data_IF_174904570028
#
_entry.id   IF_174904570028
#
_cell.length_a   1.000
_cell.length_b   1.000
_cell.length_c   1.000
_cell.angle_alpha   90.00
_cell.angle_beta   90.00
_cell.angle_gamma   90.00
#
_symmetry.space_group_name_H-M   'P 1'
#
loop_
_entity.id
_entity.type
_entity.pdbx_description
1 polymer ?
2 water ?
#
# COMPACT_ATOMS: atom_id res chain seq x y z
N UNK A 5 10.08 21.03 -27.29
CA UNK A 5 9.03 20.56 -26.34
C UNK A 5 9.63 19.91 -25.10
N UNK A 6 8.79 19.34 -24.22
CA UNK A 6 9.20 18.63 -22.98
C UNK A 6 8.46 17.30 -22.82
N UNK A 7 9.03 16.40 -22.01
CA UNK A 7 8.67 14.99 -22.02
C UNK A 7 7.29 14.77 -21.41
N UNK A 8 6.59 13.77 -21.93
CA UNK A 8 5.24 13.38 -21.47
C UNK A 8 5.29 11.89 -21.13
N UNK A 9 4.74 11.49 -20.00
CA UNK A 9 4.72 10.05 -19.60
C UNK A 9 3.28 9.63 -19.42
N UNK A 10 2.92 8.47 -19.94
CA UNK A 10 1.61 7.82 -19.68
C UNK A 10 1.80 6.87 -18.51
N UNK A 11 0.82 6.82 -17.60
CA UNK A 11 0.83 5.84 -16.47
C UNK A 11 -0.48 5.06 -16.54
N UNK A 12 -0.37 3.74 -16.54
CA UNK A 12 -1.55 2.83 -16.59
C UNK A 12 -1.72 2.16 -15.23
N UNK A 13 -2.61 2.66 -14.33
CA UNK A 13 -2.71 2.11 -12.97
C UNK A 13 -3.69 0.93 -12.89
N UNK A 14 -3.60 0.15 -11.83
CA UNK A 14 -4.63 -0.82 -11.39
C UNK A 14 -5.80 -0.08 -10.75
N UNK A 15 -6.96 -0.76 -10.68
CA UNK A 15 -8.06 -0.29 -9.85
C UNK A 15 -7.59 -0.40 -8.39
N UNK A 16 -8.21 0.34 -7.50
CA UNK A 16 -7.92 0.24 -6.06
C UNK A 16 -6.99 1.34 -5.61
N UNK A 17 -7.40 1.98 -4.54
CA UNK A 17 -6.67 3.10 -3.92
C UNK A 17 -5.22 2.68 -3.65
N UNK A 18 -4.98 1.40 -3.32
CA UNK A 18 -3.65 0.92 -2.88
C UNK A 18 -2.61 1.04 -4.00
N UNK A 19 -3.00 0.84 -5.24
CA UNK A 19 -2.10 0.98 -6.42
C UNK A 19 -2.07 2.43 -6.88
N UNK A 20 -3.22 3.13 -6.83
CA UNK A 20 -3.33 4.50 -7.42
C UNK A 20 -2.57 5.49 -6.56
N UNK A 21 -2.73 5.42 -5.23
CA UNK A 21 -2.17 6.45 -4.32
C UNK A 21 -0.66 6.58 -4.58
N UNK A 22 0.14 5.50 -4.53
CA UNK A 22 1.58 5.69 -4.70
C UNK A 22 1.97 6.15 -6.13
N UNK A 23 1.22 5.73 -7.15
CA UNK A 23 1.48 6.20 -8.53
C UNK A 23 1.15 7.70 -8.63
N UNK A 24 0.06 8.13 -7.99
CA UNK A 24 -0.29 9.57 -7.96
C UNK A 24 0.80 10.34 -7.25
N UNK A 25 1.32 9.81 -6.14
CA UNK A 25 2.38 10.54 -5.38
C UNK A 25 3.69 10.56 -6.17
N UNK A 26 4.01 9.47 -6.84
CA UNK A 26 5.14 9.47 -7.80
C UNK A 26 4.95 10.62 -8.82
N UNK A 27 3.78 10.72 -9.46
CA UNK A 27 3.47 11.67 -10.55
C UNK A 27 3.60 13.09 -10.01
N UNK A 28 3.04 13.34 -8.82
CA UNK A 28 3.16 14.65 -8.16
C UNK A 28 4.64 14.98 -7.89
N UNK A 29 5.40 14.04 -7.38
CA UNK A 29 6.82 14.29 -7.03
C UNK A 29 7.58 14.60 -8.33
N UNK A 30 7.31 13.89 -9.43
CA UNK A 30 8.02 14.13 -10.70
C UNK A 30 7.72 15.53 -11.25
N UNK A 31 6.46 15.95 -11.32
CA UNK A 31 6.09 17.25 -11.91
C UNK A 31 6.43 18.39 -10.95
N UNK A 32 6.67 18.11 -9.66
CA UNK A 32 6.94 19.18 -8.68
C UNK A 32 8.24 19.90 -9.08
N UNK A 33 9.28 19.15 -9.42
CA UNK A 33 10.61 19.75 -9.71
C UNK A 33 11.10 19.45 -11.13
N UNK A 34 10.21 19.04 -12.04
CA UNK A 34 10.50 18.79 -13.48
C UNK A 34 9.40 19.35 -14.36
N UNK A 35 9.74 19.97 -15.49
CA UNK A 35 8.76 20.47 -16.47
C UNK A 35 8.27 19.29 -17.33
N UNK A 36 7.72 18.24 -16.71
CA UNK A 36 7.18 17.08 -17.43
C UNK A 36 5.66 17.15 -17.31
N UNK A 37 4.93 16.47 -18.18
CA UNK A 37 3.46 16.35 -18.01
C UNK A 37 3.13 14.86 -18.08
N UNK A 38 1.98 14.45 -17.56
CA UNK A 38 1.66 13.02 -17.32
C UNK A 38 0.18 12.86 -17.69
N UNK A 39 -0.17 11.72 -18.27
CA UNK A 39 -1.58 11.24 -18.42
C UNK A 39 -1.73 9.89 -17.76
N UNK A 40 -2.63 9.80 -16.80
CA UNK A 40 -3.12 8.50 -16.29
C UNK A 40 -4.12 7.96 -17.30
N UNK A 41 -3.84 6.79 -17.84
CA UNK A 41 -4.67 6.13 -18.86
C UNK A 41 -5.23 4.89 -18.18
N UNK A 42 -6.54 4.87 -17.94
CA UNK A 42 -7.14 3.99 -16.92
C UNK A 42 -8.01 2.95 -17.62
N UNK A 43 -7.59 1.67 -17.60
CA UNK A 43 -8.42 0.58 -18.08
C UNK A 43 -9.49 0.29 -17.03
N UNK A 44 -10.71 -0.09 -17.43
CA UNK A 44 -11.82 -0.31 -16.45
C UNK A 44 -12.67 -1.48 -16.93
N UNK A 45 -13.20 -2.26 -15.99
CA UNK A 45 -14.24 -3.28 -16.28
C UNK A 45 -15.58 -2.87 -15.65
N UNK A 46 -15.66 -1.65 -15.13
CA UNK A 46 -16.86 -1.13 -14.49
C UNK A 46 -16.58 0.29 -13.99
N UNK A 47 -17.61 0.99 -13.47
CA UNK A 47 -17.43 2.39 -13.08
C UNK A 47 -16.36 2.48 -12.00
N UNK A 48 -15.40 3.42 -12.11
CA UNK A 48 -14.44 3.61 -11.03
C UNK A 48 -15.21 4.12 -9.78
N UNK A 49 -14.66 3.87 -8.61
CA UNK A 49 -15.20 4.32 -7.30
C UNK A 49 -15.07 5.85 -7.21
N UNK A 50 -15.86 6.48 -6.34
CA UNK A 50 -15.77 7.94 -6.15
C UNK A 50 -14.43 8.28 -5.49
N UNK A 51 -13.87 7.41 -4.64
CA UNK A 51 -12.56 7.63 -3.98
C UNK A 51 -11.47 7.65 -5.06
N UNK A 52 -11.57 6.81 -6.08
CA UNK A 52 -10.62 6.75 -7.21
C UNK A 52 -10.73 8.05 -8.02
N UNK A 53 -11.95 8.47 -8.34
CA UNK A 53 -12.21 9.76 -9.02
C UNK A 53 -11.67 10.92 -8.20
N UNK A 54 -11.81 10.86 -6.87
CA UNK A 54 -11.39 11.96 -5.96
C UNK A 54 -9.88 12.16 -6.17
N UNK A 55 -9.10 11.08 -6.13
CA UNK A 55 -7.62 11.16 -6.33
C UNK A 55 -7.35 11.78 -7.72
N UNK A 56 -7.96 11.26 -8.79
CA UNK A 56 -7.64 11.74 -10.18
C UNK A 56 -7.99 13.22 -10.33
N UNK A 57 -9.12 13.67 -9.79
CA UNK A 57 -9.62 15.01 -10.15
C UNK A 57 -8.87 16.03 -9.29
N UNK A 58 -8.15 15.62 -8.25
CA UNK A 58 -7.40 16.50 -7.31
C UNK A 58 -5.95 16.69 -7.75
N UNK A 59 -5.50 16.03 -8.81
CA UNK A 59 -4.10 16.16 -9.25
C UNK A 59 -3.86 17.52 -9.91
N UNK A 60 -2.60 17.99 -9.92
CA UNK A 60 -2.30 19.25 -10.59
C UNK A 60 -2.53 19.19 -12.11
N UNK A 61 -2.65 20.35 -12.73
CA UNK A 61 -3.08 20.51 -14.14
C UNK A 61 -2.01 19.95 -15.08
N UNK A 62 -0.79 19.70 -14.64
CA UNK A 62 0.23 19.01 -15.49
C UNK A 62 -0.07 17.50 -15.59
N UNK A 63 -0.98 16.97 -14.76
CA UNK A 63 -1.33 15.53 -14.69
C UNK A 63 -2.80 15.34 -15.08
N UNK A 64 -3.09 14.85 -16.30
CA UNK A 64 -4.51 14.62 -16.71
C UNK A 64 -4.78 13.13 -16.67
N UNK A 65 -6.00 12.75 -17.01
CA UNK A 65 -6.38 11.30 -17.01
C UNK A 65 -7.44 11.08 -18.08
N UNK A 66 -7.39 9.88 -18.65
CA UNK A 66 -8.28 9.35 -19.72
C UNK A 66 -8.70 7.96 -19.28
N UNK A 67 -10.01 7.69 -19.31
CA UNK A 67 -10.58 6.34 -19.14
C UNK A 67 -10.71 5.69 -20.50
N UNK A 68 -10.25 4.46 -20.60
CA UNK A 68 -10.42 3.62 -21.80
C UNK A 68 -11.85 3.08 -21.76
N UNK A 69 -12.44 2.76 -22.93
CA UNK A 69 -13.75 2.10 -22.98
C UNK A 69 -13.75 0.91 -22.03
N UNK A 70 -14.81 0.82 -21.24
CA UNK A 70 -15.03 -0.27 -20.27
C UNK A 70 -15.03 -1.62 -21.00
N UNK A 71 -14.34 -2.60 -20.44
CA UNK A 71 -14.38 -4.00 -20.89
C UNK A 71 -15.57 -4.65 -20.17
N UNK A 72 -16.39 -5.39 -20.90
CA UNK A 72 -17.41 -6.31 -20.33
C UNK A 72 -16.73 -7.64 -19.99
N UNK A 73 -16.57 -8.00 -18.71
CA UNK A 73 -15.97 -9.31 -18.27
C UNK A 73 -17.03 -10.36 -17.84
N UNK A 74 -18.31 -10.14 -18.14
CA UNK A 74 -19.46 -10.94 -17.61
C UNK A 74 -19.19 -12.45 -17.74
N UNK A 75 -19.36 -13.15 -16.61
CA UNK A 75 -18.98 -14.56 -16.31
C UNK A 75 -18.56 -14.62 -14.83
N UNK A 84 -13.24 -15.14 -10.51
CA UNK A 84 -13.35 -14.25 -9.36
C UNK A 84 -12.14 -13.33 -9.08
N UNK A 85 -10.90 -13.84 -8.95
CA UNK A 85 -9.76 -13.13 -8.30
C UNK A 85 -9.40 -11.83 -9.03
N UNK A 86 -9.06 -10.76 -8.28
CA UNK A 86 -8.94 -9.36 -8.81
C UNK A 86 -7.81 -9.27 -9.85
N UNK A 87 -6.78 -10.11 -9.72
CA UNK A 87 -5.57 -10.15 -10.58
C UNK A 87 -5.91 -10.74 -11.94
N UNK A 88 -6.78 -11.76 -11.96
CA UNK A 88 -7.33 -12.34 -13.21
C UNK A 88 -8.15 -11.26 -13.89
N UNK A 89 -9.03 -10.59 -13.12
CA UNK A 89 -9.92 -9.50 -13.64
C UNK A 89 -9.07 -8.33 -14.19
N UNK A 90 -8.02 -7.93 -13.48
CA UNK A 90 -7.12 -6.81 -13.91
C UNK A 90 -6.46 -7.24 -15.22
N UNK A 91 -5.93 -8.45 -15.22
CA UNK A 91 -5.17 -9.02 -16.36
C UNK A 91 -6.08 -9.06 -17.58
N UNK A 92 -7.31 -9.57 -17.45
CA UNK A 92 -8.29 -9.59 -18.56
C UNK A 92 -8.68 -8.17 -18.97
N UNK A 93 -8.81 -7.23 -18.02
CA UNK A 93 -9.20 -5.83 -18.37
C UNK A 93 -8.16 -5.25 -19.31
N UNK A 94 -6.89 -5.36 -18.92
CA UNK A 94 -5.76 -4.81 -19.72
C UNK A 94 -5.69 -5.52 -21.07
N UNK A 95 -5.70 -6.85 -21.07
CA UNK A 95 -5.58 -7.65 -22.33
C UNK A 95 -6.71 -7.24 -23.30
N UNK A 96 -7.92 -6.97 -22.80
CA UNK A 96 -9.06 -6.68 -23.69
C UNK A 96 -9.13 -5.19 -24.03
N UNK A 97 -8.19 -4.40 -23.49
CA UNK A 97 -8.12 -2.94 -23.68
C UNK A 97 -6.96 -2.59 -24.60
N UNK A 98 -6.26 -3.56 -25.20
CA UNK A 98 -4.96 -3.22 -25.85
C UNK A 98 -5.22 -2.38 -27.09
N UNK A 99 -6.32 -2.63 -27.81
CA UNK A 99 -6.65 -1.89 -29.05
C UNK A 99 -6.87 -0.42 -28.68
N UNK A 100 -7.68 -0.18 -27.67
CA UNK A 100 -8.02 1.17 -27.14
C UNK A 100 -6.74 1.83 -26.66
N UNK A 101 -5.94 1.10 -25.90
CA UNK A 101 -4.67 1.66 -25.38
C UNK A 101 -3.81 2.13 -26.56
N UNK A 102 -3.62 1.32 -27.60
CA UNK A 102 -2.72 1.76 -28.70
C UNK A 102 -3.29 3.04 -29.34
N UNK A 103 -4.58 3.10 -29.62
CA UNK A 103 -5.18 4.29 -30.27
C UNK A 103 -5.10 5.49 -29.32
N UNK A 104 -5.33 5.31 -28.01
CA UNK A 104 -5.18 6.38 -27.00
C UNK A 104 -3.73 6.88 -26.96
N UNK A 105 -2.75 5.99 -26.89
CA UNK A 105 -1.33 6.43 -26.80
C UNK A 105 -0.94 7.18 -28.07
N UNK A 106 -1.42 6.72 -29.22
CA UNK A 106 -1.19 7.41 -30.50
C UNK A 106 -1.81 8.81 -30.47
N UNK A 107 -3.03 8.95 -29.98
CA UNK A 107 -3.69 10.29 -29.85
C UNK A 107 -2.90 11.21 -28.89
N UNK A 108 -2.45 10.69 -27.75
CA UNK A 108 -1.57 11.42 -26.80
C UNK A 108 -0.28 11.85 -27.50
N UNK A 109 0.37 10.94 -28.25
CA UNK A 109 1.63 11.25 -29.01
C UNK A 109 1.38 12.44 -29.97
N UNK A 110 0.16 12.67 -30.47
CA UNK A 110 -0.11 13.76 -31.44
C UNK A 110 -0.34 15.10 -30.71
N UNK A 111 -0.63 15.11 -29.42
CA UNK A 111 -0.74 16.37 -28.64
C UNK A 111 0.46 16.58 -27.71
N UNK A 112 1.17 15.53 -27.29
CA UNK A 112 2.27 15.61 -26.28
C UNK A 112 3.49 14.81 -26.76
N UNK A 113 4.68 15.17 -26.26
CA UNK A 113 5.98 14.47 -26.49
C UNK A 113 6.03 13.19 -25.64
N UNK A 114 5.14 12.24 -25.96
CA UNK A 114 5.02 10.95 -25.24
C UNK A 114 6.32 10.18 -25.41
N UNK A 115 6.98 9.84 -24.30
CA UNK A 115 8.27 9.09 -24.38
C UNK A 115 8.15 7.76 -23.68
N UNK A 116 7.18 7.58 -22.80
CA UNK A 116 7.17 6.36 -21.96
C UNK A 116 5.76 5.99 -21.52
N UNK A 117 5.58 4.70 -21.26
CA UNK A 117 4.40 4.15 -20.56
C UNK A 117 4.87 3.42 -19.32
N UNK A 118 4.34 3.80 -18.18
CA UNK A 118 4.57 3.15 -16.86
C UNK A 118 3.35 2.30 -16.54
N UNK A 119 3.52 1.01 -16.26
CA UNK A 119 2.42 0.06 -15.91
C UNK A 119 2.72 -0.54 -14.52
N UNK A 120 1.71 -1.10 -13.84
CA UNK A 120 1.78 -1.90 -12.58
C UNK A 120 2.27 -3.30 -12.90
N UNK A 121 2.50 -4.13 -11.88
CA UNK A 121 2.97 -5.53 -11.99
C UNK A 121 2.01 -6.33 -12.86
N UNK A 122 0.69 -6.03 -12.87
CA UNK A 122 -0.28 -6.80 -13.69
C UNK A 122 -0.58 -6.12 -15.03
N UNK A 123 0.26 -5.17 -15.45
CA UNK A 123 0.04 -4.41 -16.68
C UNK A 123 1.02 -4.78 -17.79
N UNK A 124 1.73 -5.89 -17.71
CA UNK A 124 2.82 -6.19 -18.67
C UNK A 124 2.26 -6.36 -20.11
N UNK A 125 1.00 -6.75 -20.30
CA UNK A 125 0.43 -6.89 -21.66
C UNK A 125 0.35 -5.52 -22.33
N UNK A 126 0.32 -4.44 -21.55
CA UNK A 126 0.32 -3.07 -22.10
C UNK A 126 1.71 -2.71 -22.65
N UNK A 127 2.76 -3.49 -22.35
CA UNK A 127 4.08 -3.27 -22.99
C UNK A 127 3.96 -3.33 -24.53
N UNK A 128 3.08 -4.18 -25.05
CA UNK A 128 3.01 -4.43 -26.52
C UNK A 128 2.72 -3.12 -27.25
N UNK A 129 1.61 -2.39 -26.96
CA UNK A 129 1.38 -1.10 -27.60
C UNK A 129 2.51 -0.08 -27.42
N UNK A 130 3.13 -0.06 -26.23
CA UNK A 130 4.26 0.86 -25.98
C UNK A 130 5.42 0.54 -26.95
N UNK A 131 5.78 -0.73 -27.04
CA UNK A 131 6.92 -1.15 -27.87
C UNK A 131 6.58 -0.88 -29.33
N UNK A 132 5.33 -1.16 -29.71
CA UNK A 132 4.82 -0.90 -31.08
C UNK A 132 5.00 0.58 -31.40
N UNK A 133 4.65 1.47 -30.45
CA UNK A 133 4.64 2.93 -30.75
C UNK A 133 6.06 3.52 -30.60
N UNK A 134 7.03 2.73 -30.11
CA UNK A 134 8.43 3.15 -29.93
C UNK A 134 8.66 3.97 -28.67
N UNK A 135 7.79 3.85 -27.68
CA UNK A 135 7.98 4.49 -26.35
C UNK A 135 8.47 3.47 -25.34
N UNK A 136 9.12 3.92 -24.28
CA UNK A 136 9.81 3.02 -23.33
C UNK A 136 8.81 2.42 -22.34
N UNK A 137 8.72 1.07 -22.25
CA UNK A 137 7.89 0.44 -21.23
C UNK A 137 8.65 0.38 -19.89
N UNK A 138 8.00 0.86 -18.84
CA UNK A 138 8.47 0.87 -17.43
C UNK A 138 7.42 0.20 -16.55
N UNK A 139 7.90 -0.46 -15.50
CA UNK A 139 7.10 -1.03 -14.39
C UNK A 139 7.24 -0.15 -13.16
N UNK A 140 6.10 0.13 -12.54
CA UNK A 140 5.97 0.78 -11.23
C UNK A 140 5.46 -0.27 -10.23
N UNK A 141 6.20 -0.50 -9.15
CA UNK A 141 5.84 -1.53 -8.13
C UNK A 141 5.47 -0.78 -6.85
N UNK A 142 4.17 -0.74 -6.48
CA UNK A 142 3.75 0.10 -5.34
C UNK A 142 3.93 -0.59 -3.99
N UNK A 143 4.20 -1.90 -3.98
CA UNK A 143 4.39 -2.67 -2.73
C UNK A 143 5.88 -2.82 -2.40
N UNK A 144 6.21 -3.78 -1.53
CA UNK A 144 7.57 -3.95 -0.97
C UNK A 144 8.54 -4.41 -2.05
N UNK A 145 9.82 -4.16 -1.81
CA UNK A 145 10.93 -4.79 -2.56
C UNK A 145 10.92 -6.30 -2.31
N UNK A 146 10.46 -6.75 -1.15
CA UNK A 146 10.32 -8.20 -0.89
C UNK A 146 9.28 -8.84 -1.83
N UNK A 147 8.10 -8.22 -1.97
CA UNK A 147 7.06 -8.67 -2.92
C UNK A 147 7.55 -8.61 -4.37
N UNK A 148 8.32 -7.59 -4.74
CA UNK A 148 8.90 -7.51 -6.11
C UNK A 148 9.84 -8.71 -6.32
N UNK A 149 10.72 -8.98 -5.37
CA UNK A 149 11.69 -10.10 -5.45
C UNK A 149 10.92 -11.43 -5.53
N UNK A 150 9.89 -11.61 -4.72
CA UNK A 150 9.03 -12.82 -4.80
C UNK A 150 8.38 -12.91 -6.20
N UNK A 151 7.75 -11.85 -6.70
CA UNK A 151 7.14 -11.78 -8.05
C UNK A 151 8.17 -12.30 -9.08
N UNK A 152 9.35 -11.71 -9.15
CA UNK A 152 10.42 -12.06 -10.13
C UNK A 152 10.84 -13.51 -9.98
N UNK A 153 10.86 -14.02 -8.75
CA UNK A 153 11.30 -15.39 -8.38
C UNK A 153 10.22 -16.45 -8.67
N UNK A 154 8.93 -16.08 -8.85
CA UNK A 154 7.77 -17.03 -9.02
C UNK A 154 8.04 -18.06 -10.12
N UNK A 155 8.55 -17.70 -11.32
CA UNK A 155 8.84 -18.72 -12.35
C UNK A 155 9.80 -19.82 -11.84
N UNK A 156 10.86 -19.42 -11.13
CA UNK A 156 11.82 -20.37 -10.52
C UNK A 156 11.09 -21.21 -9.44
N UNK A 157 10.38 -20.56 -8.50
CA UNK A 157 9.70 -21.25 -7.36
C UNK A 157 8.71 -22.29 -7.91
N UNK A 158 8.04 -21.92 -9.01
CA UNK A 158 7.02 -22.75 -9.71
C UNK A 158 7.66 -24.05 -10.23
N UNK A 159 8.87 -23.97 -10.80
CA UNK A 159 9.62 -25.14 -11.36
C UNK A 159 10.27 -25.94 -10.22
N UNK A 160 10.46 -25.32 -9.04
CA UNK A 160 11.16 -25.93 -7.86
C UNK A 160 10.19 -26.82 -7.05
N UNK A 161 9.11 -26.22 -6.51
CA UNK A 161 8.18 -26.88 -5.54
C UNK A 161 7.05 -27.58 -6.30
N UNK A 170 11.77 -25.72 3.54
CA UNK A 170 10.29 -25.73 3.71
C UNK A 170 9.77 -24.28 3.84
N UNK A 171 10.53 -23.37 4.44
CA UNK A 171 10.28 -21.90 4.38
C UNK A 171 10.70 -21.39 3.00
N UNK A 172 10.04 -20.36 2.45
CA UNK A 172 10.34 -19.83 1.09
C UNK A 172 11.50 -18.85 1.18
N UNK A 173 12.55 -19.05 0.38
CA UNK A 173 13.75 -18.17 0.42
C UNK A 173 13.61 -17.12 -0.69
N UNK A 174 12.88 -16.04 -0.44
CA UNK A 174 12.80 -14.94 -1.44
C UNK A 174 14.18 -14.28 -1.54
N UNK A 175 14.82 -14.22 -2.73
CA UNK A 175 16.15 -13.59 -2.85
C UNK A 175 16.24 -12.22 -2.17
N UNK A 176 17.25 -12.06 -1.31
CA UNK A 176 17.56 -10.84 -0.53
C UNK A 176 16.74 -10.70 0.74
N UNK A 177 15.80 -11.58 1.02
CA UNK A 177 14.80 -11.34 2.09
C UNK A 177 15.02 -12.30 3.26
N UNK A 178 14.49 -11.94 4.42
CA UNK A 178 14.25 -12.86 5.58
C UNK A 178 13.30 -13.96 5.09
N UNK A 179 13.48 -15.23 5.52
CA UNK A 179 12.69 -16.32 4.95
C UNK A 179 11.23 -16.13 5.40
N UNK A 180 10.31 -16.72 4.64
CA UNK A 180 8.84 -16.45 4.72
C UNK A 180 8.11 -17.79 4.61
N UNK A 181 7.06 -18.03 5.39
CA UNK A 181 6.20 -19.25 5.25
C UNK A 181 5.54 -19.26 3.86
N UNK A 182 5.41 -20.45 3.25
CA UNK A 182 4.60 -20.68 2.03
C UNK A 182 3.21 -20.09 2.19
N UNK A 183 2.63 -20.27 3.39
CA UNK A 183 1.27 -19.80 3.74
C UNK A 183 1.21 -18.27 3.79
N UNK A 184 2.36 -17.56 3.79
CA UNK A 184 2.39 -16.07 3.82
C UNK A 184 2.58 -15.46 2.42
N UNK A 185 2.86 -16.26 1.38
CA UNK A 185 3.13 -15.71 0.01
C UNK A 185 1.87 -14.96 -0.46
N UNK A 186 2.04 -13.79 -1.12
CA UNK A 186 0.91 -12.88 -1.48
C UNK A 186 -0.20 -13.68 -2.17
N UNK A 187 -1.45 -13.22 -1.99
CA UNK A 187 -2.71 -14.01 -2.16
C UNK A 187 -2.86 -14.51 -3.60
N UNK A 188 -2.45 -13.77 -4.66
CA UNK A 188 -2.61 -14.31 -6.01
C UNK A 188 -1.88 -15.66 -6.29
N UNK A 189 -0.94 -16.11 -5.45
CA UNK A 189 -0.22 -17.41 -5.65
C UNK A 189 -0.64 -18.44 -4.59
N UNK A 190 -1.64 -18.15 -3.75
CA UNK A 190 -2.08 -19.04 -2.62
C UNK A 190 -2.98 -20.17 -3.15
N UNK A 191 -3.26 -20.19 -4.47
CA UNK A 191 -4.01 -21.29 -5.16
C UNK A 191 -3.46 -21.48 -6.59
N UNK A 192 -2.62 -22.49 -6.81
CA UNK A 192 -1.89 -22.68 -8.09
C UNK A 192 -2.86 -23.08 -9.20
N UNK A 193 -3.96 -23.75 -8.84
CA UNK A 193 -5.00 -24.22 -9.81
C UNK A 193 -5.70 -22.99 -10.43
N UNK A 194 -5.71 -21.84 -9.73
CA UNK A 194 -6.49 -20.62 -10.10
C UNK A 194 -5.83 -19.93 -11.31
N UNK A 195 -6.64 -19.18 -12.06
CA UNK A 195 -6.21 -18.35 -13.21
C UNK A 195 -5.22 -17.29 -12.70
N UNK A 196 -5.45 -16.72 -11.51
CA UNK A 196 -4.60 -15.66 -10.91
C UNK A 196 -3.12 -16.11 -10.87
N UNK A 197 -2.87 -17.40 -10.64
CA UNK A 197 -1.51 -17.96 -10.54
C UNK A 197 -0.83 -17.96 -11.92
N UNK A 198 -1.55 -18.37 -12.95
CA UNK A 198 -0.97 -18.47 -14.31
C UNK A 198 -0.70 -17.04 -14.82
N UNK A 199 -1.51 -16.08 -14.40
CA UNK A 199 -1.31 -14.65 -14.73
C UNK A 199 -0.04 -14.11 -14.05
N UNK A 200 0.17 -14.43 -12.77
CA UNK A 200 1.41 -14.01 -12.06
C UNK A 200 2.62 -14.55 -12.84
N UNK A 201 2.58 -15.80 -13.27
CA UNK A 201 3.73 -16.38 -14.03
C UNK A 201 3.92 -15.62 -15.36
N UNK A 202 2.83 -15.36 -16.05
CA UNK A 202 2.80 -14.64 -17.34
C UNK A 202 3.50 -13.28 -17.19
N UNK A 203 3.10 -12.50 -16.19
CA UNK A 203 3.66 -11.13 -15.98
C UNK A 203 5.12 -11.20 -15.55
N UNK A 204 5.46 -12.18 -14.70
CA UNK A 204 6.80 -12.33 -14.13
C UNK A 204 7.81 -12.58 -15.25
N UNK A 205 7.47 -13.46 -16.18
CA UNK A 205 8.33 -13.82 -17.34
C UNK A 205 8.50 -12.63 -18.28
N UNK A 206 7.59 -11.64 -18.24
CA UNK A 206 7.63 -10.47 -19.17
C UNK A 206 8.39 -9.28 -18.54
N UNK A 207 8.69 -9.36 -17.25
CA UNK A 207 9.37 -8.29 -16.50
C UNK A 207 10.61 -7.75 -17.23
N UNK A 208 11.49 -8.61 -17.82
CA UNK A 208 12.68 -8.09 -18.51
C UNK A 208 12.42 -7.23 -19.76
N UNK A 209 11.18 -7.23 -20.23
CA UNK A 209 10.83 -6.30 -21.33
C UNK A 209 10.90 -4.86 -20.83
N UNK A 210 10.81 -4.65 -19.51
CA UNK A 210 10.77 -3.27 -18.97
C UNK A 210 12.15 -2.63 -19.16
N UNK A 211 12.21 -1.34 -19.52
CA UNK A 211 13.47 -0.58 -19.55
C UNK A 211 13.89 -0.20 -18.13
N UNK A 212 12.97 -0.21 -17.17
CA UNK A 212 13.32 0.08 -15.78
C UNK A 212 12.14 -0.23 -14.89
N UNK A 213 12.43 -0.42 -13.61
CA UNK A 213 11.46 -0.76 -12.57
C UNK A 213 11.53 0.27 -11.47
N UNK A 214 10.39 0.91 -11.20
CA UNK A 214 10.28 1.98 -10.19
C UNK A 214 9.71 1.33 -8.90
N UNK A 215 10.50 1.23 -7.86
CA UNK A 215 10.11 0.52 -6.61
C UNK A 215 9.81 1.56 -5.53
N UNK A 216 8.62 1.43 -4.91
CA UNK A 216 8.20 2.24 -3.74
C UNK A 216 8.82 1.73 -2.43
N UNK A 217 10.11 1.82 -2.30
CA UNK A 217 10.82 1.46 -1.05
C UNK A 217 12.15 2.20 -0.97
N UNK A 218 12.90 2.00 0.13
CA UNK A 218 14.22 2.65 0.31
C UNK A 218 15.13 1.68 1.07
N UNK A 219 16.44 1.86 0.88
CA UNK A 219 17.53 0.96 1.37
C UNK A 219 17.40 0.63 2.85
N UNK A 220 17.23 1.61 3.73
CA UNK A 220 17.27 1.32 5.18
C UNK A 220 16.03 0.50 5.57
N UNK A 221 14.98 0.52 4.76
CA UNK A 221 13.77 -0.28 5.09
C UNK A 221 13.93 -1.72 4.60
N UNK A 222 14.57 -1.94 3.47
CA UNK A 222 14.63 -3.26 2.79
C UNK A 222 15.99 -3.43 2.12
N UNK A 223 17.06 -3.34 2.91
CA UNK A 223 18.47 -3.39 2.42
C UNK A 223 18.68 -4.68 1.65
N UNK A 224 18.29 -5.82 2.22
CA UNK A 224 18.50 -7.14 1.59
C UNK A 224 17.87 -7.22 0.21
N UNK A 225 16.58 -6.90 0.10
CA UNK A 225 15.82 -7.07 -1.15
C UNK A 225 16.36 -6.11 -2.20
N UNK A 226 16.53 -4.85 -1.83
CA UNK A 226 16.95 -3.81 -2.81
C UNK A 226 18.37 -4.13 -3.30
N UNK A 227 19.27 -4.51 -2.41
CA UNK A 227 20.68 -4.86 -2.78
C UNK A 227 20.63 -5.96 -3.83
N UNK A 228 19.81 -6.99 -3.60
CA UNK A 228 19.62 -8.09 -4.55
C UNK A 228 19.09 -7.53 -5.89
N UNK A 229 17.97 -6.80 -5.88
CA UNK A 229 17.29 -6.30 -7.10
C UNK A 229 18.16 -5.31 -7.87
N UNK A 230 19.04 -4.61 -7.17
CA UNK A 230 19.86 -3.56 -7.80
C UNK A 230 21.23 -4.12 -8.21
N UNK A 231 21.48 -5.41 -7.98
CA UNK A 231 22.72 -6.04 -8.48
C UNK A 231 22.68 -6.00 -10.00
N UNK A 232 23.64 -5.31 -10.62
CA UNK A 232 23.67 -5.18 -12.11
C UNK A 232 23.83 -6.60 -12.65
N UNK A 233 22.94 -6.98 -13.56
CA UNK A 233 22.95 -8.30 -14.21
C UNK A 233 22.53 -8.02 -15.65
N UNK A 234 23.29 -8.54 -16.60
CA UNK A 234 23.04 -8.41 -18.04
C UNK A 234 21.62 -8.88 -18.35
N UNK A 235 20.84 -8.06 -19.09
CA UNK A 235 19.48 -8.40 -19.54
C UNK A 235 18.41 -8.27 -18.46
N UNK A 236 18.74 -7.78 -17.24
CA UNK A 236 17.73 -7.53 -16.17
C UNK A 236 17.58 -6.02 -16.08
N UNK A 237 16.35 -5.46 -15.93
CA UNK A 237 16.20 -4.00 -15.97
C UNK A 237 16.76 -3.36 -14.71
N UNK A 238 17.25 -2.11 -14.74
CA UNK A 238 17.64 -1.42 -13.53
C UNK A 238 16.39 -1.15 -12.64
N UNK A 239 16.61 -1.16 -11.33
CA UNK A 239 15.54 -0.92 -10.32
C UNK A 239 15.85 0.40 -9.62
N UNK A 240 14.90 1.30 -9.63
CA UNK A 240 15.01 2.64 -9.03
C UNK A 240 14.20 2.65 -7.74
N UNK A 241 14.88 2.79 -6.59
CA UNK A 241 14.29 2.91 -5.25
C UNK A 241 13.85 4.36 -5.05
N UNK A 242 12.56 4.62 -5.18
CA UNK A 242 12.04 6.02 -5.18
C UNK A 242 11.24 6.29 -3.90
N UNK A 243 11.08 5.30 -3.02
CA UNK A 243 10.26 5.40 -1.80
C UNK A 243 10.97 6.20 -0.72
N UNK A 244 10.25 6.62 0.33
CA UNK A 244 8.81 6.37 0.45
C UNK A 244 7.92 7.39 -0.29
N UNK A 245 6.96 6.91 -1.09
CA UNK A 245 6.02 7.74 -1.89
C UNK A 245 4.70 7.95 -1.09
N UNK A 246 4.60 8.98 -0.27
CA UNK A 246 3.37 9.21 0.55
C UNK A 246 2.87 10.67 0.45
N UNK A 247 1.58 10.92 0.74
CA UNK A 247 0.99 12.28 0.95
C UNK A 247 1.69 13.04 2.09
N UNK A 255 -12.84 18.95 6.98
CA UNK A 255 -13.78 17.82 7.17
C UNK A 255 -13.40 17.00 8.43
N UNK A 256 -12.10 16.85 8.73
CA UNK A 256 -11.64 16.09 9.92
C UNK A 256 -11.30 17.00 11.11
N UNK A 257 -11.77 18.27 11.11
CA UNK A 257 -11.34 19.31 12.08
C UNK A 257 -11.64 18.81 13.48
N UNK A 258 -12.83 18.27 13.70
CA UNK A 258 -13.28 17.81 15.03
C UNK A 258 -12.39 16.66 15.49
N UNK A 259 -11.90 15.82 14.58
CA UNK A 259 -11.01 14.72 15.02
C UNK A 259 -9.70 15.35 15.49
N UNK A 260 -9.20 16.34 14.75
CA UNK A 260 -7.90 16.99 15.07
C UNK A 260 -8.05 17.77 16.39
N UNK A 261 -9.18 18.44 16.59
CA UNK A 261 -9.47 19.18 17.84
C UNK A 261 -9.44 18.22 19.02
N UNK A 262 -9.97 17.02 18.87
CA UNK A 262 -9.89 15.97 19.93
C UNK A 262 -8.43 15.67 20.23
N UNK A 263 -7.65 15.39 19.18
CA UNK A 263 -6.24 14.99 19.29
C UNK A 263 -5.45 16.13 19.97
N UNK A 264 -5.72 17.38 19.60
CA UNK A 264 -5.12 18.59 20.22
C UNK A 264 -5.27 18.59 21.74
N UNK A 265 -6.34 17.97 22.27
CA UNK A 265 -6.66 18.01 23.72
C UNK A 265 -6.02 16.82 24.44
N UNK A 266 -5.21 15.99 23.79
CA UNK A 266 -4.56 14.83 24.46
C UNK A 266 -3.09 15.12 24.63
N UNK A 267 -2.44 14.57 25.68
CA UNK A 267 -1.01 14.81 25.91
C UNK A 267 -0.16 14.21 24.80
N UNK A 268 1.04 14.74 24.69
CA UNK A 268 2.05 14.32 23.67
C UNK A 268 2.26 12.81 23.82
N UNK A 269 2.26 12.09 22.71
CA UNK A 269 2.71 10.70 22.61
C UNK A 269 1.72 9.71 23.21
N UNK A 270 0.50 10.13 23.56
CA UNK A 270 -0.43 9.34 24.41
C UNK A 270 -1.43 8.50 23.59
N UNK A 271 -1.69 8.84 22.33
CA UNK A 271 -2.83 8.25 21.58
C UNK A 271 -2.38 7.10 20.73
N UNK A 272 -3.04 5.94 20.89
CA UNK A 272 -2.92 4.83 19.91
C UNK A 272 -3.94 5.05 18.79
N UNK A 273 -3.45 5.33 17.59
CA UNK A 273 -4.28 5.48 16.39
C UNK A 273 -4.52 4.10 15.80
N UNK A 274 -5.74 3.58 15.95
CA UNK A 274 -6.20 2.30 15.35
C UNK A 274 -6.82 2.63 14.00
N UNK A 275 -6.01 2.56 12.95
CA UNK A 275 -6.35 3.07 11.61
C UNK A 275 -6.97 1.90 10.84
N UNK A 276 -8.18 1.53 11.17
CA UNK A 276 -8.83 0.30 10.65
C UNK A 276 -9.93 0.70 9.65
N UNK A 277 -9.85 1.92 9.09
CA UNK A 277 -10.72 2.43 8.03
C UNK A 277 -10.45 1.80 6.67
N UNK A 278 -9.29 1.16 6.48
CA UNK A 278 -8.93 0.46 5.23
C UNK A 278 -8.14 -0.80 5.54
N UNK A 279 -8.01 -1.67 4.56
CA UNK A 279 -7.11 -2.83 4.65
C UNK A 279 -7.82 -4.05 5.15
N UNK A 280 -9.14 -4.03 5.19
CA UNK A 280 -9.95 -5.23 5.49
C UNK A 280 -10.87 -5.04 6.67
N UNK A 281 -11.70 -6.05 6.87
CA UNK A 281 -12.85 -6.09 7.79
C UNK A 281 -12.50 -7.06 8.92
N UNK A 282 -12.85 -6.72 10.16
CA UNK A 282 -12.79 -7.64 11.32
C UNK A 282 -14.09 -8.44 11.40
N UNK A 283 -14.01 -9.64 11.96
CA UNK A 283 -15.21 -10.38 12.41
C UNK A 283 -15.84 -9.64 13.60
N UNK A 284 -17.12 -9.81 13.79
CA UNK A 284 -17.86 -9.32 14.96
C UNK A 284 -17.17 -9.77 16.24
N UNK A 285 -16.75 -11.03 16.28
CA UNK A 285 -16.04 -11.59 17.45
C UNK A 285 -14.73 -10.82 17.65
N UNK A 286 -13.99 -10.58 16.59
CA UNK A 286 -12.64 -9.97 16.73
C UNK A 286 -12.86 -8.52 17.19
N UNK A 287 -13.87 -7.89 16.61
CA UNK A 287 -14.16 -6.47 16.92
C UNK A 287 -14.52 -6.36 18.42
N UNK A 288 -15.32 -7.28 18.95
CA UNK A 288 -15.68 -7.35 20.39
C UNK A 288 -14.39 -7.49 21.22
N UNK A 289 -13.47 -8.40 20.88
CA UNK A 289 -12.22 -8.59 21.65
C UNK A 289 -11.34 -7.33 21.56
N UNK A 290 -11.33 -6.65 20.42
CA UNK A 290 -10.48 -5.44 20.25
C UNK A 290 -11.05 -4.32 21.17
N UNK A 291 -12.35 -4.13 21.20
CA UNK A 291 -12.99 -3.10 22.07
C UNK A 291 -12.61 -3.37 23.54
N UNK A 292 -12.74 -4.59 24.03
CA UNK A 292 -12.39 -4.92 25.44
C UNK A 292 -10.89 -4.73 25.70
N UNK A 293 -10.06 -5.17 24.76
CA UNK A 293 -8.61 -5.07 24.91
C UNK A 293 -8.14 -3.62 24.97
N UNK A 294 -8.73 -2.74 24.13
CA UNK A 294 -8.43 -1.28 24.17
C UNK A 294 -8.91 -0.71 25.49
N UNK A 295 -10.15 -0.97 25.87
CA UNK A 295 -10.70 -0.41 27.14
C UNK A 295 -9.81 -0.84 28.31
N UNK A 296 -9.43 -2.12 28.41
CA UNK A 296 -8.67 -2.68 29.56
C UNK A 296 -7.24 -2.14 29.58
N UNK A 297 -6.72 -1.63 28.46
CA UNK A 297 -5.36 -1.04 28.40
C UNK A 297 -5.33 0.29 29.18
N UNK A 298 -6.47 0.95 29.31
CA UNK A 298 -6.58 2.30 29.91
C UNK A 298 -5.80 3.32 29.08
N UNK A 299 -5.32 2.98 27.89
CA UNK A 299 -4.59 3.95 27.04
C UNK A 299 -5.60 4.78 26.26
N UNK A 300 -5.21 5.99 25.88
CA UNK A 300 -5.94 6.82 24.91
C UNK A 300 -5.87 6.16 23.53
N UNK A 301 -6.97 6.24 22.79
CA UNK A 301 -7.04 5.66 21.44
C UNK A 301 -7.97 6.50 20.56
N UNK A 302 -7.67 6.46 19.27
CA UNK A 302 -8.50 7.00 18.18
C UNK A 302 -8.75 5.85 17.22
N UNK A 303 -9.95 5.31 17.22
CA UNK A 303 -10.21 4.04 16.52
C UNK A 303 -11.10 4.37 15.33
N UNK A 304 -10.57 4.12 14.14
CA UNK A 304 -11.38 4.25 12.89
C UNK A 304 -11.99 2.86 12.65
N UNK A 305 -13.31 2.75 12.75
CA UNK A 305 -14.02 1.45 12.73
C UNK A 305 -14.74 1.28 11.37
N UNK A 306 -14.70 0.08 10.82
CA UNK A 306 -15.63 -0.25 9.71
C UNK A 306 -16.53 -1.39 10.17
N UNK A 307 -17.67 -1.53 9.52
CA UNK A 307 -18.71 -2.51 9.91
C UNK A 307 -18.03 -3.88 9.92
N UNK A 308 -18.18 -4.69 10.98
CA UNK A 308 -17.62 -6.02 10.93
C UNK A 308 -18.40 -6.93 9.96
N UNK A 309 -17.82 -8.08 9.65
CA UNK A 309 -18.57 -9.17 8.98
C UNK A 309 -18.78 -10.27 10.01
N UNK A 310 -19.35 -11.40 9.56
CA UNK A 310 -19.49 -12.57 10.44
C UNK A 310 -20.40 -12.18 11.60
N UNK A 311 -21.50 -11.47 11.33
CA UNK A 311 -22.35 -10.87 12.39
C UNK A 311 -23.51 -11.83 12.68
N UNK A 312 -23.73 -12.22 13.96
CA UNK A 312 -24.84 -13.10 14.33
C UNK A 312 -26.20 -12.47 14.05
N UNK A 313 -27.17 -13.27 13.59
CA UNK A 313 -28.53 -12.80 13.23
C UNK A 313 -29.16 -11.91 14.31
N UNK A 314 -29.11 -12.36 15.57
CA UNK A 314 -29.64 -11.65 16.76
C UNK A 314 -29.06 -10.23 16.84
N UNK A 315 -27.74 -10.08 16.64
CA UNK A 315 -27.09 -8.75 16.62
C UNK A 315 -27.59 -7.95 15.42
N UNK A 316 -27.47 -8.53 14.22
CA UNK A 316 -27.69 -7.82 12.93
C UNK A 316 -29.08 -7.20 12.91
N UNK A 317 -30.08 -7.93 13.40
CA UNK A 317 -31.51 -7.54 13.28
C UNK A 317 -31.90 -6.67 14.46
N UNK A 318 -31.03 -6.49 15.46
CA UNK A 318 -31.36 -5.76 16.72
C UNK A 318 -30.71 -4.36 16.76
N UNK A 319 -29.67 -4.09 15.98
CA UNK A 319 -29.01 -2.75 15.99
C UNK A 319 -29.95 -1.69 15.39
N UNK A 320 -29.77 -0.43 15.79
CA UNK A 320 -30.67 0.67 15.41
C UNK A 320 -30.48 0.92 13.90
N UNK A 321 -29.23 0.92 13.46
CA UNK A 321 -28.84 1.12 12.05
C UNK A 321 -27.82 0.05 11.71
N UNK A 322 -28.08 -0.72 10.65
CA UNK A 322 -27.16 -1.74 10.11
C UNK A 322 -25.93 -1.06 9.51
N UNK A 323 -26.04 0.21 9.10
CA UNK A 323 -24.95 0.92 8.42
C UNK A 323 -23.97 1.54 9.43
N UNK A 324 -24.29 1.51 10.72
CA UNK A 324 -23.48 2.20 11.76
C UNK A 324 -22.44 1.23 12.31
N UNK A 325 -21.12 1.35 12.01
CA UNK A 325 -20.13 0.39 12.53
C UNK A 325 -20.11 0.41 14.06
N UNK A 326 -20.40 1.56 14.67
CA UNK A 326 -20.32 1.74 16.15
C UNK A 326 -21.45 0.95 16.83
N UNK A 327 -22.46 0.52 16.09
CA UNK A 327 -23.62 -0.19 16.69
C UNK A 327 -23.25 -1.62 17.09
N UNK A 328 -22.14 -2.16 16.60
CA UNK A 328 -21.70 -3.56 16.82
C UNK A 328 -20.72 -3.64 17.99
N UNK A 329 -20.38 -2.49 18.61
CA UNK A 329 -19.46 -2.45 19.78
C UNK A 329 -20.17 -2.96 21.02
N UNK A 330 -19.41 -3.41 22.04
CA UNK A 330 -20.00 -3.89 23.29
C UNK A 330 -20.83 -2.81 23.98
N UNK A 331 -21.89 -3.25 24.66
CA UNK A 331 -22.77 -2.40 25.50
C UNK A 331 -21.91 -1.58 26.48
N UNK A 332 -22.07 -0.26 26.46
CA UNK A 332 -21.44 0.63 27.46
C UNK A 332 -20.01 1.02 27.07
N UNK A 333 -19.38 0.36 26.08
CA UNK A 333 -17.95 0.59 25.76
C UNK A 333 -17.71 2.05 25.39
N UNK A 334 -18.54 2.62 24.52
CA UNK A 334 -18.38 4.02 24.06
C UNK A 334 -18.60 4.96 25.25
N UNK A 335 -19.57 4.67 26.12
CA UNK A 335 -19.85 5.56 27.28
C UNK A 335 -18.68 5.49 28.25
N UNK A 336 -18.18 4.30 28.56
CA UNK A 336 -17.11 4.09 29.57
C UNK A 336 -15.79 4.70 29.07
N UNK A 337 -15.52 4.74 27.76
CA UNK A 337 -14.19 5.16 27.21
C UNK A 337 -14.23 6.57 26.67
N UNK A 338 -15.35 7.27 26.82
CA UNK A 338 -15.54 8.51 26.04
C UNK A 338 -14.52 9.56 26.51
N UNK A 339 -13.99 9.46 27.71
CA UNK A 339 -12.94 10.41 28.14
C UNK A 339 -11.58 10.17 27.50
N UNK A 340 -11.24 8.95 27.10
CA UNK A 340 -9.86 8.66 26.62
C UNK A 340 -9.86 8.07 25.20
N UNK A 341 -11.03 7.72 24.65
CA UNK A 341 -11.11 7.09 23.34
C UNK A 341 -12.05 7.83 22.42
N UNK A 342 -11.62 8.12 21.21
CA UNK A 342 -12.47 8.68 20.14
C UNK A 342 -12.67 7.57 19.10
N UNK A 343 -13.92 7.16 18.91
CA UNK A 343 -14.29 6.13 17.90
C UNK A 343 -15.03 6.81 16.75
N UNK A 344 -14.48 6.72 15.54
CA UNK A 344 -15.12 7.37 14.35
C UNK A 344 -15.39 6.33 13.28
N UNK A 345 -16.47 6.57 12.56
CA UNK A 345 -16.95 5.75 11.45
C UNK A 345 -16.10 5.93 10.20
N UNK A 346 -15.46 4.85 9.76
CA UNK A 346 -14.97 4.61 8.39
C UNK A 346 -13.75 5.45 8.03
N UNK A 347 -13.62 6.69 8.51
CA UNK A 347 -12.50 7.54 8.02
C UNK A 347 -11.97 8.48 9.11
N UNK A 348 -10.65 8.72 9.07
CA UNK A 348 -9.97 9.83 9.75
C UNK A 348 -8.81 10.29 8.87
N UNK A 349 -8.35 11.53 9.03
CA UNK A 349 -7.25 12.07 8.20
C UNK A 349 -5.91 11.48 8.68
N UNK A 350 -5.55 10.32 8.12
CA UNK A 350 -4.45 9.44 8.56
C UNK A 350 -3.10 10.19 8.57
N UNK A 351 -2.76 10.92 7.50
CA UNK A 351 -1.47 11.65 7.41
C UNK A 351 -1.42 12.75 8.48
N UNK A 352 -2.47 13.55 8.61
CA UNK A 352 -2.55 14.61 9.64
C UNK A 352 -2.47 14.00 11.05
N UNK A 353 -3.10 12.86 11.33
CA UNK A 353 -3.06 12.23 12.68
C UNK A 353 -1.63 11.76 12.96
N UNK A 354 -1.04 11.09 12.00
CA UNK A 354 0.32 10.55 12.21
C UNK A 354 1.32 11.70 12.39
N UNK A 355 1.05 12.89 11.86
CA UNK A 355 1.92 14.08 12.06
C UNK A 355 1.71 14.73 13.42
N UNK A 356 0.61 14.43 14.11
CA UNK A 356 0.24 15.13 15.34
C UNK A 356 1.12 14.64 16.51
N UNK A 357 1.60 15.56 17.36
CA UNK A 357 2.48 15.18 18.49
C UNK A 357 1.77 14.29 19.51
N UNK A 358 0.43 14.29 19.55
CA UNK A 358 -0.35 13.50 20.53
C UNK A 358 -0.40 12.01 20.17
N UNK A 359 -0.06 11.66 18.93
CA UNK A 359 -0.07 10.28 18.41
C UNK A 359 1.17 9.54 18.87
N UNK A 360 1.04 8.49 19.68
CA UNK A 360 2.21 7.71 20.13
C UNK A 360 2.30 6.32 19.52
N UNK A 361 1.27 5.86 18.84
CA UNK A 361 1.24 4.51 18.24
C UNK A 361 0.31 4.42 17.05
N UNK A 362 0.58 3.47 16.17
CA UNK A 362 -0.24 3.21 14.97
C UNK A 362 -0.54 1.73 14.80
N UNK A 363 -1.78 1.35 15.00
CA UNK A 363 -2.26 -0.03 14.80
C UNK A 363 -2.92 -0.07 13.42
N UNK A 364 -2.41 -0.92 12.50
CA UNK A 364 -2.75 -0.90 11.07
C UNK A 364 -2.86 -2.33 10.53
N UNK A 365 -3.61 -2.52 9.43
CA UNK A 365 -3.65 -3.84 8.73
C UNK A 365 -2.38 -4.00 7.87
N UNK A 366 -1.48 -3.02 7.84
CA UNK A 366 -0.12 -3.15 7.24
C UNK A 366 -0.14 -3.25 5.71
N UNK A 367 -1.12 -2.63 5.07
CA UNK A 367 -0.97 -2.06 3.71
C UNK A 367 0.35 -1.29 3.64
N UNK A 368 1.08 -1.37 2.53
CA UNK A 368 2.41 -0.74 2.42
C UNK A 368 2.29 0.78 2.51
N UNK A 369 1.26 1.36 1.90
CA UNK A 369 1.02 2.82 1.98
C UNK A 369 0.94 3.28 3.45
N UNK A 370 0.12 2.59 4.25
CA UNK A 370 -0.07 2.85 5.70
C UNK A 370 1.26 2.74 6.45
N UNK A 371 2.02 1.66 6.24
CA UNK A 371 3.34 1.46 6.89
C UNK A 371 4.23 2.66 6.55
N UNK A 372 4.34 3.02 5.27
CA UNK A 372 5.26 4.11 4.83
C UNK A 372 4.84 5.44 5.49
N UNK A 373 3.54 5.70 5.61
CA UNK A 373 3.06 6.92 6.30
C UNK A 373 3.58 6.90 7.74
N UNK A 374 3.46 5.77 8.40
CA UNK A 374 3.81 5.67 9.83
C UNK A 374 5.32 5.87 9.96
N UNK A 375 6.07 5.29 9.01
CA UNK A 375 7.55 5.38 9.01
C UNK A 375 7.98 6.85 8.84
N UNK A 376 7.42 7.55 7.85
CA UNK A 376 7.83 8.95 7.53
C UNK A 376 7.57 9.85 8.75
N UNK A 377 6.53 9.57 9.56
CA UNK A 377 6.15 10.36 10.76
C UNK A 377 6.77 9.80 12.04
N UNK A 378 7.48 8.68 11.96
CA UNK A 378 8.21 8.11 13.09
C UNK A 378 7.27 7.56 14.16
N UNK A 379 6.13 7.02 13.77
CA UNK A 379 5.15 6.44 14.74
C UNK A 379 5.32 4.93 14.77
N UNK A 380 5.65 4.37 15.97
CA UNK A 380 5.79 2.93 16.09
C UNK A 380 4.46 2.21 15.81
N UNK A 381 4.57 0.98 15.29
CA UNK A 381 3.41 0.24 14.71
C UNK A 381 3.03 -0.91 15.63
N UNK A 382 1.76 -1.20 15.74
CA UNK A 382 1.24 -2.55 16.06
C UNK A 382 0.68 -3.15 14.77
N UNK A 383 1.27 -4.24 14.31
CA UNK A 383 0.94 -4.91 13.03
C UNK A 383 -0.29 -5.80 13.24
N UNK A 384 -1.35 -5.54 12.46
CA UNK A 384 -2.58 -6.36 12.44
C UNK A 384 -2.87 -6.85 11.02
N UNK A 385 -1.99 -7.67 10.41
CA UNK A 385 -2.25 -8.17 9.05
C UNK A 385 -3.44 -9.14 8.96
N UNK A 386 -4.27 -8.99 7.93
CA UNK A 386 -5.42 -9.89 7.63
C UNK A 386 -5.16 -10.70 6.35
N UNK A 387 -4.58 -10.09 5.33
CA UNK A 387 -4.30 -10.72 4.00
C UNK A 387 -2.83 -11.13 3.91
N UNK A 388 -2.52 -12.09 3.02
CA UNK A 388 -1.17 -12.67 2.91
C UNK A 388 -0.17 -11.54 2.61
N UNK A 389 -0.49 -10.59 1.73
CA UNK A 389 0.53 -9.57 1.40
C UNK A 389 0.78 -8.69 2.62
N UNK A 390 -0.27 -8.43 3.42
CA UNK A 390 -0.11 -7.64 4.69
C UNK A 390 0.79 -8.41 5.66
N UNK A 391 0.67 -9.75 5.70
CA UNK A 391 1.50 -10.62 6.56
C UNK A 391 2.96 -10.51 6.12
N UNK A 392 3.25 -10.50 4.82
CA UNK A 392 4.65 -10.30 4.36
C UNK A 392 5.12 -8.91 4.78
N UNK A 393 4.27 -7.91 4.60
CA UNK A 393 4.63 -6.53 5.02
C UNK A 393 4.93 -6.50 6.52
N UNK A 394 4.13 -7.21 7.32
CA UNK A 394 4.26 -7.21 8.78
C UNK A 394 5.57 -7.91 9.19
N UNK A 395 6.08 -8.84 8.39
CA UNK A 395 7.39 -9.50 8.66
C UNK A 395 8.51 -8.45 8.52
N UNK A 396 8.42 -7.55 7.55
CA UNK A 396 9.41 -6.45 7.37
C UNK A 396 9.44 -5.61 8.65
N UNK A 397 8.29 -5.14 9.12
CA UNK A 397 8.32 -4.15 10.24
C UNK A 397 8.50 -4.85 11.60
N UNK A 398 7.91 -6.03 11.82
CA UNK A 398 8.04 -6.74 13.12
C UNK A 398 9.42 -7.42 13.23
N UNK A 399 9.80 -8.22 12.25
CA UNK A 399 10.92 -9.19 12.38
C UNK A 399 12.22 -8.63 11.81
N UNK A 400 12.18 -7.82 10.75
CA UNK A 400 13.41 -7.36 10.05
C UNK A 400 13.90 -6.04 10.65
N UNK A 401 13.22 -4.91 10.43
CA UNK A 401 13.67 -3.60 10.97
C UNK A 401 13.15 -3.37 12.41
N UNK A 402 12.17 -4.15 12.86
CA UNK A 402 11.71 -4.16 14.28
C UNK A 402 11.25 -2.77 14.70
N UNK A 403 10.34 -2.15 13.93
CA UNK A 403 9.71 -0.85 14.25
C UNK A 403 8.24 -1.09 14.61
N UNK A 404 7.89 -2.35 14.77
CA UNK A 404 6.49 -2.80 14.97
C UNK A 404 6.47 -3.93 15.99
N UNK A 405 5.45 -3.94 16.85
CA UNK A 405 5.08 -5.16 17.64
C UNK A 405 3.87 -5.83 16.99
N UNK A 406 3.62 -7.08 17.32
CA UNK A 406 2.45 -7.79 16.75
C UNK A 406 1.78 -8.49 17.91
N UNK A 407 0.43 -8.50 17.98
CA UNK A 407 -0.28 -9.31 18.97
C UNK A 407 -0.11 -10.79 18.62
N UNK A 408 -0.07 -11.65 19.64
CA UNK A 408 -0.01 -13.11 19.47
C UNK A 408 -1.21 -13.58 18.63
N UNK A 409 -0.90 -14.32 17.58
CA UNK A 409 -1.84 -15.03 16.72
C UNK A 409 -2.36 -14.24 15.54
N UNK A 410 -2.02 -12.97 15.42
CA UNK A 410 -2.71 -12.11 14.42
C UNK A 410 -2.47 -12.66 13.01
N UNK A 411 -3.49 -12.59 12.17
CA UNK A 411 -3.48 -13.13 10.80
C UNK A 411 -3.81 -14.62 10.73
N UNK A 412 -3.66 -15.38 11.82
CA UNK A 412 -3.94 -16.86 11.87
C UNK A 412 -5.25 -17.17 12.63
N UNK A 413 -5.65 -16.35 13.60
CA UNK A 413 -6.74 -16.71 14.57
C UNK A 413 -7.30 -15.42 15.16
N UNK A 414 -8.44 -15.53 15.81
CA UNK A 414 -8.95 -14.41 16.68
C UNK A 414 -7.91 -14.12 17.74
N UNK A 415 -7.60 -12.83 17.92
CA UNK A 415 -6.73 -12.30 19.00
C UNK A 415 -7.62 -11.97 20.20
N UNK A 416 -7.28 -12.56 21.34
CA UNK A 416 -7.99 -12.47 22.63
C UNK A 416 -7.79 -11.07 23.20
N UNK A 417 -8.79 -10.58 23.92
CA UNK A 417 -8.72 -9.23 24.53
C UNK A 417 -7.45 -9.12 25.36
N UNK A 418 -7.03 -10.16 26.11
CA UNK A 418 -5.83 -10.04 26.99
C UNK A 418 -4.59 -9.84 26.13
N UNK A 419 -4.52 -10.48 24.98
CA UNK A 419 -3.37 -10.33 24.05
C UNK A 419 -3.34 -8.90 23.50
N UNK A 420 -4.52 -8.36 23.23
CA UNK A 420 -4.64 -6.96 22.73
C UNK A 420 -4.19 -6.02 23.83
N UNK A 421 -4.70 -6.16 25.07
CA UNK A 421 -4.25 -5.33 26.21
C UNK A 421 -2.73 -5.41 26.31
N UNK A 422 -2.17 -6.61 26.27
CA UNK A 422 -0.71 -6.81 26.44
C UNK A 422 0.07 -6.02 25.38
N UNK A 423 -0.29 -6.10 24.10
CA UNK A 423 0.56 -5.48 23.03
C UNK A 423 0.40 -3.95 23.11
N UNK A 424 -0.80 -3.45 23.39
CA UNK A 424 -1.03 -1.98 23.54
C UNK A 424 -0.18 -1.43 24.70
N UNK A 425 -0.16 -2.14 25.82
CA UNK A 425 0.67 -1.72 26.98
C UNK A 425 2.15 -1.80 26.59
N UNK A 426 2.55 -2.87 25.89
CA UNK A 426 3.97 -3.05 25.53
C UNK A 426 4.42 -1.84 24.70
N UNK A 427 3.62 -1.42 23.72
CA UNK A 427 4.02 -0.32 22.80
C UNK A 427 3.98 0.99 23.57
N UNK A 428 2.88 1.25 24.26
CA UNK A 428 2.61 2.60 24.80
C UNK A 428 3.34 2.83 26.15
N UNK A 429 3.64 1.81 26.96
CA UNK A 429 4.26 2.02 28.30
C UNK A 429 5.47 1.10 28.52
N UNK A 430 5.64 0.03 27.76
CA UNK A 430 6.60 -1.05 28.07
C UNK A 430 8.00 -0.77 27.55
N UNK A 431 8.94 -1.60 28.00
CA UNK A 431 10.36 -1.59 27.56
C UNK A 431 10.42 -1.92 26.09
N UNK A 432 9.68 -2.93 25.63
CA UNK A 432 9.55 -3.30 24.19
C UNK A 432 9.14 -2.09 23.33
N UNK A 433 8.14 -1.33 23.80
CA UNK A 433 7.68 -0.11 23.11
C UNK A 433 8.81 0.88 22.91
N UNK A 434 9.60 1.08 23.96
CA UNK A 434 10.68 2.09 23.99
C UNK A 434 11.70 1.76 22.90
N UNK A 435 12.05 0.49 22.77
CA UNK A 435 13.07 0.00 21.80
C UNK A 435 12.51 0.22 20.39
N UNK A 436 11.25 -0.13 20.18
CA UNK A 436 10.61 -0.06 18.84
C UNK A 436 10.51 1.42 18.45
N UNK A 437 10.17 2.27 19.42
CA UNK A 437 10.01 3.72 19.21
C UNK A 437 11.37 4.35 18.84
N UNK A 438 12.45 3.95 19.50
CA UNK A 438 13.82 4.42 19.16
C UNK A 438 14.23 3.96 17.75
N UNK A 439 13.95 2.72 17.39
CA UNK A 439 14.31 2.19 16.06
C UNK A 439 13.47 2.92 15.01
N UNK A 440 12.19 3.21 15.30
CA UNK A 440 11.30 3.89 14.34
C UNK A 440 11.76 5.34 14.16
N UNK A 441 12.28 6.00 15.21
CA UNK A 441 12.80 7.36 15.09
C UNK A 441 13.98 7.37 14.12
N UNK A 442 14.87 6.40 14.25
CA UNK A 442 16.07 6.30 13.38
C UNK A 442 15.63 6.03 11.93
N UNK A 443 14.66 5.14 11.71
CA UNK A 443 14.12 4.88 10.36
C UNK A 443 13.44 6.14 9.78
N UNK A 444 12.70 6.92 10.59
CA UNK A 444 12.09 8.18 10.14
C UNK A 444 13.19 9.12 9.63
N UNK A 445 14.31 9.19 10.34
CA UNK A 445 15.43 10.08 9.96
C UNK A 445 16.04 9.59 8.64
N UNK A 446 16.23 8.27 8.48
CA UNK A 446 16.68 7.68 7.19
C UNK A 446 15.71 8.03 6.04
N UNK A 447 14.39 7.99 6.29
CA UNK A 447 13.36 8.33 5.28
C UNK A 447 13.49 9.81 4.89
N UNK A 448 13.67 10.69 5.86
CA UNK A 448 13.84 12.13 5.59
C UNK A 448 15.11 12.35 4.75
N UNK A 449 16.21 11.71 5.14
CA UNK A 449 17.45 11.76 4.31
C UNK A 449 17.14 11.27 2.89
N UNK A 450 16.44 10.13 2.72
CA UNK A 450 16.18 9.56 1.38
C UNK A 450 15.48 10.59 0.46
N UNK A 451 14.63 11.47 0.98
CA UNK A 451 13.79 12.36 0.13
C UNK A 451 14.39 13.78 0.14
N UNK A 452 15.56 13.95 0.73
CA UNK A 452 16.28 15.25 0.79
C UNK A 452 16.83 15.53 -0.61
N UNK A 453 17.33 16.72 -0.88
CA UNK A 453 17.93 17.10 -2.19
C UNK A 453 19.02 16.11 -2.61
N UNK A 454 19.80 15.61 -1.65
CA UNK A 454 20.94 14.73 -1.94
C UNK A 454 20.61 13.28 -1.58
N UNK A 455 19.33 12.94 -1.39
CA UNK A 455 18.92 11.59 -0.95
C UNK A 455 18.73 10.59 -2.09
N UNK A 456 18.81 9.30 -1.79
CA UNK A 456 18.72 8.18 -2.75
C UNK A 456 17.38 8.25 -3.53
N UNK A 457 16.26 8.63 -2.93
CA UNK A 457 14.98 8.61 -3.66
C UNK A 457 14.94 9.79 -4.65
N UNK A 458 15.34 10.97 -4.20
CA UNK A 458 15.44 12.16 -5.07
C UNK A 458 16.38 11.84 -6.26
N UNK A 459 17.49 11.18 -6.01
CA UNK A 459 18.49 10.86 -7.07
C UNK A 459 17.85 9.89 -8.07
N UNK A 460 17.10 8.89 -7.56
CA UNK A 460 16.43 7.88 -8.40
C UNK A 460 15.41 8.58 -9.30
N UNK A 461 14.61 9.51 -8.77
CA UNK A 461 13.63 10.30 -9.58
C UNK A 461 14.36 11.11 -10.65
N UNK A 462 15.46 11.79 -10.30
CA UNK A 462 16.31 12.54 -11.25
C UNK A 462 16.86 11.61 -12.34
N UNK A 463 17.34 10.45 -11.96
CA UNK A 463 17.82 9.40 -12.89
C UNK A 463 16.74 9.05 -13.90
N UNK A 464 15.52 8.71 -13.43
CA UNK A 464 14.38 8.45 -14.34
C UNK A 464 14.11 9.66 -15.22
N UNK A 465 14.05 10.88 -14.64
CA UNK A 465 13.84 12.10 -15.43
C UNK A 465 14.86 12.17 -16.58
N UNK A 466 16.13 11.86 -16.31
CA UNK A 466 17.18 11.98 -17.35
C UNK A 466 16.97 10.90 -18.43
N UNK A 467 16.56 9.72 -18.05
CA UNK A 467 16.20 8.63 -19.00
C UNK A 467 15.05 9.09 -19.92
N UNK A 468 13.99 9.62 -19.35
CA UNK A 468 12.84 10.07 -20.15
C UNK A 468 13.22 11.25 -21.05
N UNK A 469 13.93 12.23 -20.54
CA UNK A 469 14.39 13.35 -21.40
C UNK A 469 15.26 12.86 -22.58
N UNK A 470 16.12 11.86 -22.39
CA UNK A 470 17.03 11.35 -23.46
C UNK A 470 16.22 10.74 -24.62
N UNK A 471 14.98 10.29 -24.36
CA UNK A 471 14.06 9.75 -25.38
C UNK A 471 13.44 10.84 -26.26
N UNK A 472 13.67 12.13 -25.97
CA UNK A 472 13.07 13.24 -26.78
C UNK A 472 13.67 13.29 -28.19
#
# INVERSE_FOLDING_TARGET
GAMAGTPHIAILPSPGMGHLIPMAEFAKRLVHHHNFSITFVIPTDGPPSSAYQQVLTSLPSSIDHIFLPQVDLTDVVSQSPAHPRIETLISLTVARSLSSLRTTLSSLQSSKNLVSLVVDLFGTDAFDPAIELGISPYIFFPSTAMTLSLFLYMPQLDKSVTCEFRHMTDLVRIPGCVPVRGSDLFDPVQDRTDEAYKWVIHHSNRYPMAEGVIENSFMELEHGALKYLQTVQSGKPPVYAVGPLIKMDYDVDDSGSKIIEWLDDQPVGSVLFVSFGSGGTLSYEQMTELAHGLESSQQRFLWVVRSPNQIPNSTYFSVQSQKDPLAYLPEGFLNRTEGRGLVVSNWAPQAQILSHGSTGGFMSHCGWNSILESVVHGVPIIAWPLYAEQKMNSIIVVEDVKVALRPAGVGERVVERSEITAVVKALMEGEEGKKVRNRMKELKEAAARAVSDDGASTIAIADLAQKWRSSMKH
#
